data_IF_258890133485
#
_entry.id   IF_258890133485
#
_cell.length_a   1.000
_cell.length_b   1.000
_cell.length_c   1.000
_cell.angle_alpha   90.00
_cell.angle_beta   90.00
_cell.angle_gamma   90.00
#
_symmetry.space_group_name_H-M   'P 1'
#
loop_
_entity.id
_entity.type
_entity.pdbx_description
1 polymer ?
#
# COMPACT_ATOMS: atom_id res chain seq x y z
N UNK A 1 15.05 -0.30 -11.33
CA UNK A 1 14.78 0.11 -10.14
C UNK A 1 13.18 -0.57 -9.86
N UNK A 2 13.03 -1.29 -8.69
CA UNK A 2 12.03 -1.96 -8.46
C UNK A 2 10.90 -0.40 -8.12
N UNK A 3 9.55 -1.07 -8.48
CA UNK A 3 8.49 0.44 -8.41
C UNK A 3 8.01 -0.22 -6.78
N UNK A 4 7.86 1.25 -5.97
CA UNK A 4 7.23 0.87 -4.54
C UNK A 4 5.68 0.67 -4.24
N UNK A 5 5.73 -0.33 -3.66
CA UNK A 5 4.78 -1.02 -3.27
C UNK A 5 3.94 -0.90 -1.93
N UNK A 6 3.32 0.00 -1.46
CA UNK A 6 2.34 0.10 -0.21
C UNK A 6 1.50 -0.91 -0.16
N UNK A 7 1.54 -2.04 1.00
CA UNK A 7 0.15 -3.29 1.33
C UNK A 7 -0.31 -2.61 2.34
N UNK A 8 -1.72 -2.04 2.73
CA UNK A 8 -2.06 -1.89 3.65
C UNK A 8 -2.56 -2.98 5.07
N UNK A 9 -1.85 -4.08 4.83
CA UNK A 9 -2.62 -5.22 5.97
C UNK A 9 -1.29 -6.15 5.41
N UNK A 10 -1.10 -6.54 6.60
CA UNK A 10 0.00 -7.78 6.57
C UNK A 10 -0.66 -9.16 5.95
N UNK A 11 0.15 -9.85 5.02
CA UNK A 11 -0.74 -10.90 4.02
C UNK A 11 0.09 -12.33 4.21
N UNK A 12 -0.38 -12.95 3.96
CA UNK A 12 0.52 -14.52 4.16
C UNK A 12 1.67 -14.21 3.92
N UNK A 13 3.04 -14.81 4.01
CA UNK A 13 4.42 -14.46 3.96
C UNK A 13 4.52 -14.53 2.82
N UNK A 14 4.12 -15.66 2.53
CA UNK A 14 4.48 -16.34 0.71
C UNK A 14 3.99 -15.45 -0.38
N UNK A 15 2.63 -14.90 -0.13
CA UNK A 15 2.65 -13.96 -0.32
C UNK A 15 3.14 -12.59 -0.87
N UNK A 16 3.70 -12.30 0.23
CA UNK A 16 5.01 -11.33 0.28
C UNK A 16 6.11 -11.28 -0.44
N UNK A 17 6.59 -12.68 -0.68
CA UNK A 17 7.85 -13.25 -0.74
C UNK A 17 7.76 -13.07 -2.45
N UNK A 18 6.81 -13.43 -2.63
CA UNK A 18 6.66 -13.47 -4.30
C UNK A 18 6.04 -12.19 -4.75
N UNK A 19 5.80 -11.24 -4.15
CA UNK A 19 5.36 -9.91 -4.99
C UNK A 19 6.71 -9.09 -4.55
N UNK A 20 7.20 -9.51 -3.35
CA UNK A 20 8.91 -8.52 -3.40
C UNK A 20 9.83 -9.03 -4.55
N UNK A 21 9.65 -10.02 -4.89
CA UNK A 21 10.62 -10.47 -6.55
C UNK A 21 10.46 -9.39 -7.52
N UNK A 22 9.43 -8.30 -7.57
CA UNK A 22 8.93 -7.67 -8.51
C UNK A 22 8.74 -6.10 -8.00
N UNK A 23 8.66 -5.49 -6.47
CA UNK A 23 8.69 -4.66 -6.05
C UNK A 23 9.28 -4.40 -5.03
N UNK A 24 9.41 -3.29 -4.58
CA UNK A 24 10.57 -2.82 -3.01
C UNK A 24 9.15 -2.71 -2.06
N UNK A 25 8.66 -3.02 -1.52
CA UNK A 25 7.45 -3.63 -0.26
C UNK A 25 7.47 -2.87 0.65
N UNK A 26 6.08 -1.74 1.07
CA UNK A 26 6.09 -1.43 2.72
C UNK A 26 4.91 -2.09 2.73
N UNK A 27 5.06 -3.31 3.83
CA UNK A 27 3.85 -3.95 4.74
C UNK A 27 3.09 -2.54 6.26
N UNK A 28 2.20 -2.15 6.19
CA UNK A 28 1.57 -1.74 6.99
C UNK A 28 1.91 -2.47 8.83
N UNK A 29 2.41 -1.94 9.21
CA UNK A 29 2.83 -2.68 10.72
C UNK A 29 1.77 -2.97 11.99
N UNK A 30 0.77 -2.70 11.67
CA UNK A 30 -0.21 -2.74 12.63
C UNK A 30 -1.86 -2.89 11.86
N UNK A 31 -2.03 -4.10 13.12
CA UNK A 31 -3.65 -4.72 12.50
C UNK A 31 -4.82 -3.88 12.25
N UNK A 32 -4.62 -2.72 12.67
CA UNK A 32 -6.20 -1.80 12.59
C UNK A 32 -5.75 -1.41 10.79
N UNK A 33 -6.62 -0.68 10.23
CA UNK A 33 -6.14 -0.12 8.51
C UNK A 33 -5.59 1.10 8.95
N UNK A 34 -4.52 1.44 8.04
CA UNK A 34 -3.97 2.86 7.95
C UNK A 34 -4.84 3.78 7.93
N UNK A 35 -4.69 4.60 8.89
CA UNK A 35 -5.83 6.05 8.92
C UNK A 35 -5.80 6.75 7.50
N UNK A 36 -6.68 7.19 6.88
CA UNK A 36 -7.09 7.73 6.04
C UNK A 36 -5.38 8.74 5.08
N UNK A 37 -5.53 9.42 6.00
CA UNK A 37 -4.30 10.83 6.21
C UNK A 37 -2.50 9.89 5.82
N UNK A 38 -2.55 8.25 6.29
CA UNK A 38 -1.52 7.94 5.97
C UNK A 38 -1.93 7.49 4.97
N UNK A 39 -2.87 6.73 4.09
CA UNK A 39 -2.75 6.38 3.05
C UNK A 39 -2.68 7.66 1.66
N UNK A 40 -3.26 8.53 2.33
CA UNK A 40 -3.09 10.14 1.40
C UNK A 40 -1.45 10.63 1.84
N UNK A 41 -0.63 10.54 2.47
CA UNK A 41 0.85 10.38 2.48
C UNK A 41 1.85 9.75 1.39
N UNK A 42 1.17 8.21 1.43
CA UNK A 42 2.17 7.38 1.33
C UNK A 42 1.67 7.41 -0.55
N UNK A 43 0.63 7.41 -0.88
CA UNK A 43 0.10 7.23 -2.28
C UNK A 43 1.11 8.20 -3.43
N UNK A 44 1.77 9.56 -2.65
CA UNK A 44 2.51 10.65 -3.34
C UNK A 44 3.89 10.00 -3.86
N UNK A 45 4.68 8.48 -3.25
CA UNK A 45 5.74 8.13 -2.93
C UNK A 45 5.77 6.60 -3.52
N UNK A 46 4.55 5.93 -3.39
CA UNK A 46 4.68 4.48 -4.05
C UNK A 46 3.94 4.66 -5.05
N UNK A 47 4.31 3.73 -6.41
CA UNK A 47 4.03 3.64 -7.63
C UNK A 47 2.38 2.35 -7.70
N UNK A 48 2.40 1.65 -6.68
CA UNK A 48 1.11 0.87 -6.48
C UNK A 48 0.65 1.21 -5.68
N UNK A 49 -0.55 0.27 -5.05
CA UNK A 49 -0.78 0.05 -3.52
C UNK A 49 -1.84 -1.54 -3.50
N UNK A 50 -1.64 -2.31 -2.52
CA UNK A 50 -2.20 -3.30 -2.44
C UNK A 50 -3.29 -2.70 -1.07
N UNK A 51 -4.29 -2.79 -1.23
CA UNK A 51 -5.50 -2.03 0.14
C UNK A 51 -6.48 -3.40 -0.09
N UNK A 52 -7.27 -3.33 1.14
CA UNK A 52 -8.09 -4.51 1.35
C UNK A 52 -9.87 -3.50 1.68
N UNK A 53 -10.77 -4.51 1.69
CA UNK A 53 -12.13 -3.48 2.11
C UNK A 53 -12.48 -2.36 2.24
N UNK A 54 -11.44 -2.51 3.73
CA UNK A 54 -11.52 -1.26 4.89
C UNK A 54 -10.90 -0.07 4.58
N UNK A 55 -10.52 -0.33 3.41
CA UNK A 55 -9.69 0.86 2.83
C UNK A 55 -10.28 1.95 2.06
N UNK A 56 -10.21 3.32 2.32
CA UNK A 56 -11.26 4.09 1.71
C UNK A 56 -10.42 4.98 0.37
N UNK A 57 -10.39 4.29 -1.05
CA UNK A 57 -10.33 4.60 -2.10
C UNK A 57 -10.81 5.78 -2.34
N UNK A 58 -10.64 6.49 -2.62
CA UNK A 58 -11.82 7.66 -2.95
C UNK A 58 -10.64 8.68 -4.05
N UNK A 59 -11.34 9.48 -4.98
CA UNK A 59 -11.12 10.48 -5.83
C UNK A 59 -10.14 11.62 -5.38
N UNK A 60 -10.06 12.25 -4.15
CA UNK A 60 -9.44 12.63 -3.42
C UNK A 60 -7.57 11.71 -3.21
N UNK A 61 -7.94 10.35 -2.78
CA UNK A 61 -6.77 9.38 -2.78
C UNK A 61 -5.81 9.57 -4.03
N UNK A 62 -6.87 9.26 -5.29
CA UNK A 62 -6.24 9.20 -6.43
C UNK A 62 -5.83 10.17 -6.88
N UNK A 63 -6.55 11.58 -6.54
CA UNK A 63 -5.73 12.46 -7.55
C UNK A 63 -4.57 13.42 -6.21
N UNK A 64 -4.02 12.37 -5.55
CA UNK A 64 -2.67 12.52 -5.00
C UNK A 64 -1.79 11.60 -5.11
N UNK A 65 -1.93 10.61 -6.00
CA UNK A 65 -0.74 9.54 -6.01
C UNK A 65 0.10 10.17 -7.34
N UNK A 66 1.16 9.45 -7.43
CA UNK A 66 1.84 10.21 -8.00
C UNK A 66 1.92 9.65 -9.46
#
# INVERSE_FOLDING_TARGET
>A
MKHKLFVTRELFKDVIEKISKYYEVEVWDRYTPPPYETLIEKVKDVDAIVSLLTDKIDCNLIGKAK
#
